data_IF_958877013801
#
_entry.id   IF_958877013801
#
_cell.length_a   1.000
_cell.length_b   1.000
_cell.length_c   1.000
_cell.angle_alpha   90.00
_cell.angle_beta   90.00
_cell.angle_gamma   90.00
#
_symmetry.space_group_name_H-M   'P 1'
#
loop_
_entity.id
_entity.type
_entity.pdbx_description
1 polymer ?
#
# COMPACT_ATOMS: atom_id res chain seq x y z
N UNK A 1 -18.67 -22.20 2.71
CA UNK A 1 -17.15 -22.19 2.04
C UNK A 1 -17.22 -22.51 0.62
N UNK A 2 -16.10 -21.49 0.07
CA UNK A 2 -16.18 -20.83 -1.36
C UNK A 2 -14.38 -21.19 -1.75
N UNK A 3 -14.30 -21.46 -2.66
CA UNK A 3 -12.92 -21.85 -3.20
C UNK A 3 -12.76 -20.35 -4.14
N UNK A 4 -11.64 -19.95 -3.76
CA UNK A 4 -10.92 -18.78 -3.91
C UNK A 4 -10.00 -18.40 -4.29
N UNK A 5 -9.34 -17.80 -5.61
CA UNK A 5 -7.92 -17.83 -6.05
C UNK A 5 -7.50 -16.20 -5.87
N UNK A 6 -6.43 -15.87 -5.48
CA UNK A 6 -5.97 -14.71 -6.09
C UNK A 6 -4.94 -14.67 -6.86
N UNK A 7 -4.91 -13.66 -7.98
CA UNK A 7 -3.88 -13.59 -9.23
C UNK A 7 -3.40 -12.13 -8.45
N UNK A 8 -1.96 -12.49 -8.35
CA UNK A 8 -1.49 -10.83 -7.95
C UNK A 8 0.08 -11.40 -7.49
N UNK A 9 1.21 -10.30 -6.93
CA UNK A 9 1.99 -10.90 -6.33
C UNK A 9 2.10 -11.62 -5.09
N UNK A 10 3.33 -12.51 -4.89
CA UNK A 10 3.05 -13.78 -3.68
C UNK A 10 4.48 -13.68 -3.78
N UNK A 11 4.99 -14.61 -2.34
CA UNK A 11 5.98 -15.50 -2.31
C UNK A 11 6.52 -16.25 -3.40
N UNK A 12 7.74 -16.43 -4.03
CA UNK A 12 8.99 -15.43 -3.57
C UNK A 12 9.20 -13.98 -4.06
N UNK A 13 8.36 -13.50 -4.18
CA UNK A 13 8.51 -12.27 -4.69
C UNK A 13 8.51 -11.21 -3.35
N UNK A 14 9.32 -10.45 -3.97
CA UNK A 14 9.90 -9.45 -2.74
C UNK A 14 8.44 -8.81 -1.65
N UNK A 15 8.39 -8.66 -0.08
CA UNK A 15 8.00 -8.07 0.58
C UNK A 15 7.39 -6.56 0.23
N UNK A 16 6.16 -6.09 -0.28
CA UNK A 16 5.99 -4.67 -0.11
C UNK A 16 4.50 -5.12 -0.76
N UNK A 17 3.94 -3.62 -0.61
CA UNK A 17 2.51 -3.49 -0.46
C UNK A 17 1.79 -4.24 -1.33
N UNK A 18 1.91 -4.61 -2.72
CA UNK A 18 0.95 -5.83 -3.35
C UNK A 18 1.05 -7.17 -2.52
N UNK A 19 2.54 -7.46 -2.49
CA UNK A 19 2.67 -9.13 -1.88
C UNK A 19 2.10 -8.92 -0.33
N UNK A 20 2.61 -8.27 0.38
CA UNK A 20 2.10 -8.60 2.11
C UNK A 20 0.37 -8.51 1.91
N UNK A 21 0.11 -7.15 1.20
CA UNK A 21 -1.91 -7.34 1.05
C UNK A 21 -2.25 -8.65 0.41
N UNK A 22 -1.68 -8.95 -0.71
CA UNK A 22 -2.17 -10.58 -0.82
C UNK A 22 -2.34 -11.62 -0.30
N UNK A 23 -1.07 -11.41 0.69
CA UNK A 23 -0.83 -12.35 1.54
C UNK A 23 -1.58 -12.47 3.19
N UNK A 24 -1.74 -11.20 3.80
CA UNK A 24 -2.90 -10.94 4.19
C UNK A 24 -4.15 -11.48 4.13
N UNK A 25 -4.64 -10.80 2.74
CA UNK A 25 -6.16 -11.04 2.14
C UNK A 25 -6.57 -12.67 1.82
N UNK A 26 -5.65 -13.52 1.90
CA UNK A 26 -5.58 -15.14 1.75
C UNK A 26 -5.73 -15.63 3.16
N UNK A 27 -4.96 -15.26 3.96
CA UNK A 27 -5.18 -15.42 5.53
C UNK A 27 -6.25 -15.06 5.85
N UNK A 28 -7.04 -13.94 5.55
CA UNK A 28 -8.20 -13.72 6.29
C UNK A 28 -9.33 -14.27 5.82
N UNK A 29 -9.12 -14.96 4.18
CA UNK A 29 -10.04 -15.38 3.62
C UNK A 29 -10.11 -17.27 3.87
N UNK A 30 -9.01 -17.58 4.60
CA UNK A 30 -8.84 -18.68 5.10
C UNK A 30 -9.05 -18.71 6.53
N UNK A 31 -9.02 -17.70 7.41
CA UNK A 31 -9.34 -17.62 8.51
C UNK A 31 -11.10 -17.38 8.78
N UNK A 32 -11.54 -17.53 7.87
CA UNK A 32 -13.48 -17.16 7.73
C UNK A 32 -13.86 -18.68 6.93
N UNK A 33 -12.73 -19.25 6.65
CA UNK A 33 -13.67 -20.48 6.35
C UNK A 33 -13.34 -21.14 4.98
N UNK A 34 -12.83 -20.29 4.23
CA UNK A 34 -12.65 -19.96 2.50
C UNK A 34 -11.35 -21.15 2.27
N UNK A 35 -11.43 -21.70 1.36
CA UNK A 35 -10.41 -22.45 0.62
C UNK A 35 -9.56 -21.57 -0.84
N UNK A 36 -8.70 -20.85 -0.17
CA UNK A 36 -7.96 -19.69 -0.69
C UNK A 36 -6.61 -20.28 -1.03
N UNK A 37 -6.42 -19.68 -2.14
CA UNK A 37 -4.74 -19.96 -3.11
C UNK A 37 -4.35 -18.79 -3.71
N UNK A 38 -3.11 -18.60 -3.57
CA UNK A 38 -2.34 -17.06 -4.24
C UNK A 38 -1.88 -17.98 -5.72
N UNK A 39 -2.06 -17.26 -7.17
CA UNK A 39 -1.45 -17.65 -8.27
C UNK A 39 -0.82 -16.67 -8.06
N UNK A 40 1.17 -16.77 -7.79
CA UNK A 40 2.34 -15.84 -8.45
C UNK A 40 2.69 -15.56 -9.54
N UNK A 41 3.74 -14.94 -9.66
CA UNK A 41 4.29 -14.55 -11.01
C UNK A 41 5.72 -15.31 -11.18
N UNK A 42 6.25 -16.21 -11.37
CA UNK A 42 7.45 -16.68 -11.71
C UNK A 42 8.34 -15.73 -12.57
N UNK A 43 8.02 -14.82 -13.35
CA UNK A 43 8.30 -13.96 -13.87
C UNK A 43 7.35 -12.68 -13.58
N UNK A 44 7.63 -11.53 -12.80
CA UNK A 44 6.74 -10.11 -12.85
C UNK A 44 7.25 -9.66 -13.56
N UNK A 45 8.63 -8.80 -13.66
CA UNK A 45 8.97 -7.69 -14.79
C UNK A 45 10.44 -8.68 -15.37
N UNK A 46 10.33 -8.21 -16.52
CA UNK A 46 11.78 -8.41 -17.00
C UNK A 46 12.58 -8.14 -15.94
N UNK A 47 14.33 -7.98 -16.32
CA UNK A 47 14.78 -6.78 -15.48
C UNK A 47 15.71 -5.70 -16.27
N UNK A 48 14.79 -5.47 -17.24
CA UNK A 48 14.99 -3.87 -17.93
C UNK A 48 13.99 -3.39 -17.18
N UNK A 49 12.81 -3.90 -16.81
CA UNK A 49 12.23 -2.53 -16.78
C UNK A 49 11.83 -2.89 -14.94
N UNK A 50 12.83 -3.42 -13.99
CA UNK A 50 12.80 -3.60 -12.70
C UNK A 50 13.64 -2.57 -11.95
N UNK A 51 13.37 -1.59 -10.83
CA UNK A 51 14.36 -0.56 -10.83
C UNK A 51 15.36 -0.88 -9.69
N UNK A 52 15.04 -2.00 -9.12
CA UNK A 52 15.90 -2.87 -7.94
C UNK A 52 16.72 -3.83 -8.39
N UNK A 53 17.52 -4.58 -7.20
CA UNK A 53 18.56 -5.43 -7.36
C UNK A 53 17.78 -6.79 -7.94
N UNK A 54 16.74 -7.33 -7.22
CA UNK A 54 15.89 -8.51 -7.32
C UNK A 54 14.50 -7.74 -6.52
N UNK A 55 13.83 -9.02 -7.93
CA UNK A 55 12.77 -8.73 -7.30
C UNK A 55 12.09 -9.95 -6.39
N UNK A 56 12.96 -10.96 -6.10
CA UNK A 56 12.92 -12.28 -4.94
C UNK A 56 13.45 -11.96 -3.07
N UNK A 57 12.86 -12.02 -2.91
CA UNK A 57 13.00 -12.55 -1.61
C UNK A 57 13.53 -14.26 -0.77
N UNK A 58 14.55 -13.66 -0.17
CA UNK A 58 15.39 -14.68 0.44
C UNK A 58 14.43 -15.06 2.14
N UNK A 59 13.70 -14.52 2.19
CA UNK A 59 12.44 -14.76 3.42
C UNK A 59 11.33 -16.06 3.38
N UNK A 60 11.21 -16.77 4.42
CA UNK A 60 10.78 -17.78 4.34
C UNK A 60 9.30 -17.30 3.77
N UNK A 61 8.65 -18.89 3.01
CA UNK A 61 7.23 -18.50 2.49
C UNK A 61 6.01 -18.40 3.65
N UNK A 62 5.20 -17.61 3.50
CA UNK A 62 4.26 -17.52 4.84
C UNK A 62 3.54 -19.12 4.92
N UNK A 63 3.10 -19.07 6.33
CA UNK A 63 2.66 -20.69 6.31
C UNK A 63 1.34 -20.37 6.75
N UNK A 64 0.61 -21.58 5.95
CA UNK A 64 -0.78 -21.83 5.80
C UNK A 64 -1.31 -21.15 4.53
N UNK A 65 -0.56 -20.83 3.28
CA UNK A 65 -1.04 -20.21 2.59
C UNK A 65 -0.22 -20.47 0.76
N UNK A 66 -1.22 -21.31 0.38
CA UNK A 66 -0.76 -21.85 -0.88
C UNK A 66 -0.30 -20.99 -1.73
N UNK A 67 0.81 -21.03 -2.82
CA UNK A 67 1.28 -19.81 -3.32
C UNK A 67 2.08 -20.79 -4.61
N UNK A 68 1.14 -20.46 -5.81
CA UNK A 68 1.98 -21.27 -7.21
C UNK A 68 2.54 -20.29 -7.87
N UNK A 69 4.12 -19.89 -7.85
CA UNK A 69 4.47 -18.96 -8.50
C UNK A 69 4.67 -19.39 -10.46
N UNK A 70 3.79 -19.51 -10.92
CA UNK A 70 3.18 -20.02 -12.30
C UNK A 70 3.39 -18.95 -13.37
N UNK A 71 2.81 -17.77 -13.43
CA UNK A 71 2.86 -16.84 -13.73
C UNK A 71 4.33 -15.97 -14.31
N UNK A 72 4.08 -16.14 -16.05
CA UNK A 72 5.12 -15.54 -16.90
C UNK A 72 4.63 -14.26 -17.48
N UNK A 73 5.26 -12.67 -17.15
CA UNK A 73 4.15 -11.66 -18.02
C UNK A 73 4.21 -11.54 -19.06
N UNK A 74 5.07 -11.78 -19.70
CA UNK A 74 5.95 -11.51 -21.13
C UNK A 74 5.60 -13.29 -22.00
N UNK A 75 5.13 -14.00 -21.23
CA UNK A 75 4.77 -15.05 -22.48
C UNK A 75 3.92 -15.86 -22.79
N UNK A 76 3.34 -15.44 -23.37
CA UNK A 76 1.81 -15.48 -24.29
C UNK A 76 1.57 -16.59 -24.30
N UNK A 77 2.43 -18.11 -24.76
CA UNK A 77 1.79 -19.76 -24.61
C UNK A 77 1.72 -19.50 -22.53
N UNK A 78 2.85 -19.01 -21.56
CA UNK A 78 2.37 -19.22 -20.56
C UNK A 78 0.64 -19.24 -20.44
N UNK A 79 0.33 -17.53 -20.58
CA UNK A 79 -0.59 -17.46 -20.39
C UNK A 79 -1.86 -18.00 -20.99
N UNK A 80 -2.12 -18.78 -22.06
CA UNK A 80 -2.88 -19.75 -22.41
C UNK A 80 -2.75 -20.94 -21.36
N UNK A 81 -1.52 -21.59 -21.54
CA UNK A 81 -1.41 -22.91 -20.29
C UNK A 81 -2.16 -22.32 -19.35
N UNK A 82 -1.68 -21.37 -18.18
CA UNK A 82 -2.73 -20.59 -17.28
C UNK A 82 -3.89 -20.54 -16.83
N UNK A 83 -4.40 -19.64 -18.11
CA UNK A 83 -5.63 -19.73 -18.13
C UNK A 83 -6.47 -20.87 -18.27
N UNK A 84 -6.23 -21.86 -19.04
CA UNK A 84 -6.79 -22.97 -19.46
C UNK A 84 -6.90 -23.71 -17.80
N UNK A 85 -5.59 -23.86 -17.35
CA UNK A 85 -5.59 -24.48 -15.77
C UNK A 85 -6.32 -23.95 -15.23
N UNK A 86 -6.60 -22.67 -14.74
CA UNK A 86 -7.67 -22.25 -14.02
C UNK A 86 -8.93 -22.06 -14.58
N UNK A 87 -9.01 -22.29 -15.50
CA UNK A 87 -10.45 -22.35 -16.07
C UNK A 87 -10.63 -24.07 -15.71
N UNK A 88 -10.52 -24.92 -15.36
CA UNK A 88 -10.72 -26.20 -15.13
C UNK A 88 -10.70 -26.29 -13.55
N UNK A 89 -9.67 -25.43 -12.92
CA UNK A 89 -9.98 -25.21 -11.41
C UNK A 89 -11.20 -24.96 -10.58
N UNK A 90 -12.16 -23.87 -11.43
CA UNK A 90 -13.28 -23.76 -11.29
C UNK A 90 -13.82 -23.35 -10.16
N UNK A 91 -13.01 -22.29 -9.62
CA UNK A 91 -13.26 -21.48 -8.76
C UNK A 91 -14.60 -20.81 -8.45
N UNK A 92 -14.94 -19.99 -7.22
CA UNK A 92 -16.14 -19.84 -7.07
C UNK A 92 -15.76 -18.12 -7.93
N UNK A 93 -14.47 -17.36 -7.06
CA UNK A 93 -14.22 -16.01 -7.17
C UNK A 93 -12.70 -16.59 -7.27
N UNK A 94 -12.43 -15.53 -8.74
CA UNK A 94 -10.87 -15.16 -9.02
C UNK A 94 -11.00 -13.41 -8.79
N UNK A 95 -9.90 -13.17 -7.53
CA UNK A 95 -9.86 -12.02 -7.14
C UNK A 95 -8.33 -11.37 -7.96
N UNK A 96 -8.20 -10.85 -8.92
CA UNK A 96 -7.52 -10.25 -9.48
C UNK A 96 -6.57 -8.94 -9.25
N UNK A 97 -5.82 -8.98 -9.29
CA UNK A 97 -4.65 -7.21 -8.43
C UNK A 97 -4.45 -6.49 -9.92
N UNK A 98 -4.65 -5.56 -9.82
CA UNK A 98 -4.23 -4.54 -10.89
C UNK A 98 -3.32 -3.45 -10.96
N UNK A 99 -2.33 -3.42 -11.06
CA UNK A 99 -1.39 -1.80 -10.64
C UNK A 99 -0.67 -1.20 -11.61
N UNK A 100 -0.80 -1.65 -13.22
CA UNK A 100 -0.45 -1.49 -13.98
C UNK A 100 -0.45 -1.98 -15.54
N UNK A 101 -0.38 -1.14 -16.56
CA UNK A 101 -1.03 -1.58 -17.68
C UNK A 101 0.03 -2.69 -18.81
N UNK A 102 1.29 -2.54 -18.21
CA UNK A 102 2.13 -3.60 -18.87
C UNK A 102 1.65 -4.95 -18.24
N UNK A 103 0.84 -5.32 -17.29
CA UNK A 103 -0.12 -6.66 -16.69
C UNK A 103 -1.10 -7.18 -17.79
N UNK A 104 -1.76 -5.93 -18.38
CA UNK A 104 -3.03 -5.96 -18.73
C UNK A 104 -3.25 -7.53 -20.14
N UNK A 105 -2.15 -7.58 -20.58
CA UNK A 105 -1.93 -8.31 -21.54
C UNK A 105 -2.00 -9.59 -20.82
N UNK A 106 -1.00 -10.49 -20.35
CA UNK A 106 -0.89 -11.70 -19.78
C UNK A 106 -2.35 -11.47 -19.10
N UNK A 107 -2.49 -11.10 -18.01
CA UNK A 107 -3.66 -11.28 -16.64
C UNK A 107 -4.92 -10.77 -17.67
N UNK A 108 -5.22 -10.15 -18.85
CA UNK A 108 -6.51 -10.19 -19.86
C UNK A 108 -6.64 -11.67 -20.12
N UNK A 109 -5.62 -11.90 -21.04
CA UNK A 109 -5.32 -13.45 -21.89
C UNK A 109 -6.06 -14.42 -20.75
N UNK A 110 -5.42 -14.41 -19.44
CA UNK A 110 -5.19 -15.67 -18.51
C UNK A 110 -6.95 -15.31 -18.31
N UNK A 111 -7.63 -14.55 -17.64
CA UNK A 111 -8.92 -14.38 -17.33
C UNK A 111 -9.98 -14.42 -18.18
N UNK A 112 -9.79 -13.99 -19.61
CA UNK A 112 -10.66 -14.50 -20.72
C UNK A 112 -10.48 -16.26 -21.01
N UNK A 113 -9.81 -16.72 -20.71
CA UNK A 113 -9.56 -17.90 -20.94
C UNK A 113 -10.44 -18.61 -19.62
N UNK A 114 -10.28 -18.51 -18.53
CA UNK A 114 -11.31 -18.46 -17.28
C UNK A 114 -12.79 -17.96 -17.72
N UNK A 115 -13.26 -17.14 -18.13
CA UNK A 115 -14.56 -16.83 -18.31
C UNK A 115 -15.23 -17.78 -18.83
N UNK A 116 -14.81 -18.61 -20.11
CA UNK A 116 -15.40 -19.72 -20.24
C UNK A 116 -15.80 -20.89 -20.03
N UNK A 117 -15.65 -20.58 -18.18
CA UNK A 117 -16.21 -22.10 -17.93
C UNK A 117 -17.04 -21.09 -17.04
N UNK A 118 -17.89 -20.47 -17.36
CA UNK A 118 -19.19 -19.78 -16.87
C UNK A 118 -19.48 -19.83 -15.57
N UNK A 119 -18.57 -19.87 -14.70
CA UNK A 119 -18.66 -20.15 -13.13
C UNK A 119 -18.10 -19.43 -12.60
N UNK A 120 -16.74 -18.92 -12.60
CA UNK A 120 -15.85 -18.49 -11.84
C UNK A 120 -16.27 -16.54 -11.84
N UNK A 121 -16.56 -16.20 -10.97
CA UNK A 121 -17.00 -14.59 -10.84
C UNK A 121 -15.29 -14.35 -10.75
N UNK A 122 -14.97 -12.93 -11.20
CA UNK A 122 -13.59 -12.35 -11.37
C UNK A 122 -13.79 -10.92 -10.93
N UNK A 123 -13.30 -10.70 -10.19
CA UNK A 123 -13.27 -9.34 -9.37
C UNK A 123 -11.71 -8.61 -9.15
N UNK A 124 -12.09 -7.37 -9.51
CA UNK A 124 -10.58 -6.98 -9.66
C UNK A 124 -10.22 -6.14 -8.14
N UNK A 125 -8.72 -6.38 -8.05
CA UNK A 125 -8.75 -5.18 -6.78
C UNK A 125 -7.74 -4.35 -7.59
N UNK A 126 -8.03 -3.38 -8.15
CA UNK A 126 -7.29 -1.82 -8.76
C UNK A 126 -6.66 -1.02 -8.04
N UNK A 127 -4.80 -1.18 -7.85
CA UNK A 127 -4.22 -0.30 -7.57
C UNK A 127 -4.38 0.96 -7.97
N UNK A 128 -3.85 0.65 -9.41
CA UNK A 128 -3.94 1.94 -10.75
C UNK A 128 -4.64 1.85 -11.96
N UNK A 129 -5.21 2.60 -12.50
CA UNK A 129 -6.22 1.87 -13.24
C UNK A 129 -5.51 3.38 -14.81
N UNK A 130 -5.00 4.39 -14.35
CA UNK A 130 -3.96 5.13 -15.33
C UNK A 130 -2.70 5.48 -14.23
N UNK A 131 -1.48 5.09 -15.10
CA UNK A 131 0.00 5.08 -14.64
C UNK A 131 0.29 6.67 -14.39
N UNK A 132 0.79 7.16 -13.54
CA UNK A 132 1.31 8.39 -13.28
C UNK A 132 2.51 8.60 -14.45
N UNK A 133 2.92 7.47 -15.07
CA UNK A 133 4.17 7.85 -16.17
C UNK A 133 3.48 7.21 -17.47
N UNK A 134 2.94 7.95 -18.23
CA UNK A 134 2.31 7.29 -19.37
C UNK A 134 3.07 6.97 -20.48
N UNK A 135 3.01 5.98 -20.95
CA UNK A 135 3.74 5.04 -22.01
C UNK A 135 2.64 4.76 -23.17
N UNK A 136 3.24 4.82 -24.44
CA UNK A 136 2.33 3.79 -25.78
C UNK A 136 1.76 2.91 -25.32
N UNK A 137 0.71 2.36 -25.40
CA UNK A 137 -0.19 1.19 -25.11
C UNK A 137 -0.83 1.11 -23.88
N UNK A 138 -0.79 1.51 -22.79
CA UNK A 138 -1.51 1.74 -21.95
C UNK A 138 -2.71 1.90 -21.51
N UNK A 139 -3.61 2.97 -22.82
CA UNK A 139 -5.19 2.59 -22.73
C UNK A 139 -6.06 1.46 -23.31
N UNK A 140 -4.85 0.83 -24.71
CA UNK A 140 -5.56 -0.37 -25.03
C UNK A 140 -5.19 -1.75 -24.10
N UNK A 141 -4.00 -1.83 -23.32
CA UNK A 141 -3.93 -2.69 -22.37
C UNK A 141 -4.64 -3.05 -21.32
N UNK A 142 -5.04 -1.49 -20.80
CA UNK A 142 -5.95 -1.18 -19.70
C UNK A 142 -7.64 -1.88 -20.15
N UNK A 143 -7.80 -1.65 -21.47
CA UNK A 143 -9.33 -1.60 -21.75
C UNK A 143 -9.72 -3.41 -21.34
N UNK A 144 -7.98 -3.98 -22.61
CA UNK A 144 -8.13 -5.30 -22.77
C UNK A 144 -8.34 -5.74 -21.33
N UNK A 145 -7.94 -5.48 -20.19
CA UNK A 145 -7.78 -5.94 -19.21
C UNK A 145 -9.28 -6.08 -18.29
N UNK A 146 -9.28 -4.92 -18.18
CA UNK A 146 -11.17 -4.29 -17.88
C UNK A 146 -12.41 -4.90 -18.49
N UNK A 147 -11.94 -5.37 -19.26
CA UNK A 147 -13.06 -6.09 -20.05
C UNK A 147 -13.26 -7.42 -19.78
N UNK A 148 -12.42 -8.23 -19.49
CA UNK A 148 -12.32 -9.19 -18.78
C UNK A 148 -12.73 -9.46 -17.20
N UNK A 149 -12.44 -8.70 -16.55
CA UNK A 149 -13.09 -8.79 -15.11
C UNK A 149 -14.95 -8.17 -15.33
N UNK A 150 -15.64 -9.01 -14.10
CA UNK A 150 -17.00 -8.76 -13.92
C UNK A 150 -17.05 -7.75 -13.03
N UNK A 151 -16.21 -7.74 -11.48
CA UNK A 151 -16.46 -6.33 -10.82
C UNK A 151 -14.96 -5.77 -10.31
N UNK A 152 -14.79 -4.61 -9.83
CA UNK A 152 -14.01 -4.25 -9.63
C UNK A 152 -14.28 -3.30 -7.20
N UNK A 153 -12.86 -3.47 -7.39
CA UNK A 153 -12.80 -2.92 -5.96
C UNK A 153 -11.83 -1.70 -6.06
N UNK A 154 -12.18 -0.24 -5.74
CA UNK A 154 -10.69 0.23 -5.35
C UNK A 154 -10.39 0.75 -4.17
N UNK A 155 -9.40 1.55 -3.81
CA UNK A 155 -9.08 1.62 -2.69
C UNK A 155 -8.93 3.07 -2.04
N UNK A 156 -9.10 3.78 -3.19
CA UNK A 156 -9.31 5.26 -3.19
C UNK A 156 -10.46 5.77 -4.74
N UNK A 157 -10.48 7.16 -3.77
CA UNK A 157 -11.36 7.76 -4.66
C UNK A 157 -11.32 8.44 -5.79
N UNK A 158 -9.41 8.54 -6.16
CA UNK A 158 -8.76 8.96 -7.12
C UNK A 158 -9.19 7.66 -8.19
N UNK A 159 -8.44 6.73 -7.45
CA UNK A 159 -8.67 5.08 -8.51
C UNK A 159 -10.06 4.73 -8.88
N UNK A 160 -11.35 5.02 -8.56
CA UNK A 160 -12.47 4.92 -8.59
C UNK A 160 -12.75 6.10 -9.74
N UNK A 161 -12.43 7.12 -9.38
CA UNK A 161 -12.80 8.23 -11.01
C UNK A 161 -12.31 7.68 -12.15
N UNK A 162 -10.84 7.38 -12.01
CA UNK A 162 -10.21 6.47 -13.11
C UNK A 162 -10.69 5.67 -13.75
N UNK A 163 -11.07 4.72 -12.97
CA UNK A 163 -11.79 3.32 -13.86
C UNK A 163 -13.24 3.82 -14.17
N UNK A 164 -13.93 4.79 -13.48
CA UNK A 164 -15.38 5.45 -14.27
C UNK A 164 -15.12 6.18 -15.60
N UNK A 165 -14.09 6.64 -15.87
CA UNK A 165 -13.53 7.34 -17.00
C UNK A 165 -13.19 6.06 -18.02
N UNK A 166 -12.45 5.25 -17.57
CA UNK A 166 -11.90 4.09 -18.55
C UNK A 166 -13.77 3.61 -19.02
N UNK A 167 -14.60 3.22 -17.81
CA UNK A 167 -16.09 2.80 -18.24
C UNK A 167 -16.64 3.41 -19.40
N UNK A 168 -16.69 4.69 -19.31
CA UNK A 168 -17.61 5.34 -20.10
C UNK A 168 -17.09 5.13 -21.33
N UNK A 169 -16.07 4.75 -21.68
CA UNK A 169 -15.29 4.77 -23.35
C UNK A 169 -15.14 3.38 -23.62
N UNK A 170 -16.09 2.48 -23.18
CA UNK A 170 -16.60 1.37 -23.22
C UNK A 170 -17.78 1.09 -24.50
N UNK A 171 -18.03 0.53 -25.72
CA UNK A 171 -18.94 1.02 -26.59
C UNK A 171 -20.68 0.82 -25.71
N UNK A 172 -21.13 1.61 -26.14
CA UNK A 172 -22.47 2.14 -25.90
C UNK A 172 -23.73 1.35 -26.14
N UNK A 173 -24.07 0.72 -24.52
CA UNK A 173 -25.23 -0.54 -24.67
C UNK A 173 -24.77 -1.86 -23.33
N UNK A 174 -23.27 -1.70 -22.64
CA UNK A 174 -23.26 -2.44 -22.02
C UNK A 174 -23.36 -1.44 -20.81
N UNK A 175 -23.62 -1.78 -19.94
CA UNK A 175 -24.24 -1.21 -18.34
C UNK A 175 -22.75 -1.03 -17.73
N UNK A 176 -22.89 -0.06 -17.15
CA UNK A 176 -21.24 0.15 -16.12
C UNK A 176 -21.03 -1.34 -15.01
N UNK A 177 -19.69 -1.77 -15.26
CA UNK A 177 -19.77 -3.09 -14.51
C UNK A 177 -19.95 -2.67 -12.59
N UNK A 178 -19.97 -3.15 -11.95
CA UNK A 178 -19.92 -3.17 -10.40
C UNK A 178 -18.45 -2.65 -10.24
N UNK A 179 -18.94 -1.44 -9.24
CA UNK A 179 -17.42 -0.96 -8.83
C UNK A 179 -17.75 -0.30 -7.12
N UNK A 180 -16.91 -0.74 -5.99
CA UNK A 180 -17.28 -0.38 -4.94
C UNK A 180 -15.82 0.22 -4.44
N UNK A 181 -15.85 1.47 -4.02
CA UNK A 181 -15.05 1.79 -2.91
C UNK A 181 -14.40 1.35 -1.62
N UNK A 182 -13.98 0.38 -1.46
CA UNK A 182 -13.10 0.08 0.50
C UNK A 182 -12.11 0.94 1.06
N UNK A 183 -12.30 1.51 1.58
CA UNK A 183 -10.39 2.03 2.02
C UNK A 183 -9.45 0.82 2.79
N UNK A 184 -8.57 1.14 2.36
CA UNK A 184 -6.93 0.16 2.30
C UNK A 184 -7.40 -0.20 3.25
N UNK A 185 -7.46 -2.15 3.83
CA UNK A 185 -7.43 -2.52 5.17
C UNK A 185 -6.10 -2.22 6.42
N UNK A 186 -5.97 -2.73 7.24
CA UNK A 186 -4.73 -2.21 7.82
C UNK A 186 -3.58 -3.15 7.72
N UNK A 187 -2.56 -2.70 8.01
CA UNK A 187 -1.44 -3.47 7.73
C UNK A 187 -1.06 -4.21 9.12
N UNK A 188 -1.83 -5.15 9.59
CA UNK A 188 -1.33 -5.98 10.61
C UNK A 188 -0.92 -6.89 11.22
N UNK A 189 -0.37 -7.50 9.72
CA UNK A 189 1.04 -8.32 10.01
C UNK A 189 2.39 -8.06 10.35
N UNK A 190 2.34 -6.98 10.90
CA UNK A 190 3.66 -6.72 11.28
C UNK A 190 4.25 -6.57 12.54
N UNK A 191 3.15 -7.75 13.25
CA UNK A 191 3.40 -7.85 14.47
C UNK A 191 2.63 -7.23 15.34
N UNK A 192 2.70 -7.40 16.92
CA UNK A 192 1.87 -6.39 18.11
C UNK A 192 2.47 -5.18 18.09
N UNK A 193 1.49 -4.72 18.65
CA UNK A 193 1.82 -3.54 19.00
C UNK A 193 2.37 -3.70 20.08
N UNK A 194 3.74 -3.18 20.59
CA UNK A 194 4.76 -2.79 21.56
C UNK A 194 4.98 -1.82 22.39
N UNK A 195 5.42 -1.45 24.09
CA UNK A 195 5.18 -0.69 24.70
C UNK A 195 6.14 0.37 23.61
N UNK A 196 6.28 1.69 23.86
CA UNK A 196 7.01 3.04 23.37
C UNK A 196 8.53 2.77 24.04
N UNK A 197 8.71 1.98 25.35
CA UNK A 197 10.19 1.87 26.03
C UNK A 197 10.94 0.58 25.15
N UNK A 198 9.99 -0.28 25.04
CA UNK A 198 10.74 -1.75 24.98
C UNK A 198 11.11 -1.25 23.07
N UNK A 199 10.24 -0.77 22.31
CA UNK A 199 10.69 -0.26 21.06
C UNK A 199 11.89 0.83 20.76
N UNK A 200 12.10 1.54 21.76
CA UNK A 200 13.16 2.38 21.89
C UNK A 200 14.13 1.67 22.31
N UNK A 201 14.11 0.92 23.57
CA UNK A 201 15.44 0.28 23.83
C UNK A 201 15.84 -0.56 22.66
N UNK A 202 15.31 -1.12 21.99
CA UNK A 202 15.68 -1.94 20.94
C UNK A 202 16.34 -1.18 19.90
N UNK A 203 16.02 -0.10 19.20
CA UNK A 203 16.28 0.88 18.81
C UNK A 203 17.79 1.96 19.35
N UNK A 204 17.74 1.81 20.22
CA UNK A 204 18.85 2.35 21.37
C UNK A 204 18.65 4.00 21.25
N UNK A 205 17.41 4.42 21.35
CA UNK A 205 16.52 5.82 21.60
C UNK A 205 16.20 6.10 22.92
N UNK A 206 16.84 7.10 23.20
CA UNK A 206 16.20 7.51 24.36
C UNK A 206 14.77 7.26 24.88
N UNK A 207 14.58 7.16 26.12
CA UNK A 207 12.58 6.78 26.49
C UNK A 207 12.13 8.35 26.09
N UNK A 208 13.19 9.38 26.51
CA UNK A 208 12.58 10.81 27.27
C UNK A 208 12.28 11.84 26.09
N UNK A 209 12.82 11.25 24.87
CA UNK A 209 13.17 12.19 23.84
C UNK A 209 11.83 11.90 22.96
N UNK A 210 12.03 13.20 22.24
CA UNK A 210 10.64 13.69 21.10
C UNK A 210 10.73 12.89 19.75
N UNK A 211 10.45 11.86 19.40
CA UNK A 211 10.53 11.43 18.37
C UNK A 211 9.56 11.26 17.10
N UNK A 212 9.65 12.02 16.12
CA UNK A 212 8.91 11.71 14.96
C UNK A 212 9.16 11.20 14.30
N UNK A 213 8.44 10.08 12.95
CA UNK A 213 8.78 9.44 12.40
C UNK A 213 8.56 9.78 10.80
N UNK A 214 9.66 9.28 10.01
CA UNK A 214 9.82 9.16 8.14
C UNK A 214 9.92 7.85 7.75
N UNK A 215 9.16 7.07 7.49
CA UNK A 215 8.94 6.05 7.34
C UNK A 215 8.63 5.80 5.99
N UNK A 216 9.73 3.99 5.29
CA UNK A 216 9.49 3.57 3.91
C UNK A 216 10.38 4.43 2.92
N UNK A 217 10.25 3.66 1.61
CA UNK A 217 11.09 3.65 0.76
C UNK A 217 11.31 6.02 0.69
N UNK A 218 12.36 5.92 0.47
CA UNK A 218 13.20 7.50 0.23
C UNK A 218 12.61 8.12 -1.54
N UNK A 219 11.55 8.26 -1.97
CA UNK A 219 11.56 8.96 -3.05
C UNK A 219 10.85 10.42 -2.96
N UNK A 220 11.16 11.12 -3.95
CA UNK A 220 11.02 13.14 -3.94
C UNK A 220 9.69 13.24 -3.72
N UNK A 221 8.65 13.03 -4.42
CA UNK A 221 7.26 12.95 -4.19
C UNK A 221 6.82 12.97 -3.02
N UNK A 222 7.75 12.56 -1.69
CA UNK A 222 7.10 11.72 -0.38
C UNK A 222 8.07 12.97 0.78
N UNK A 223 8.57 14.35 -0.08
CA UNK A 223 8.59 15.06 0.43
C UNK A 223 9.97 15.55 1.82
N UNK A 224 10.38 14.35 2.17
CA UNK A 224 11.93 14.25 3.40
C UNK A 224 12.44 15.45 3.30
N UNK A 225 12.81 16.36 2.16
CA UNK A 225 13.63 17.46 1.80
C UNK A 225 12.90 18.72 2.23
N UNK A 226 11.66 18.28 2.35
CA UNK A 226 10.45 19.54 2.33
C UNK A 226 10.34 19.50 4.28
N UNK A 227 10.42 18.46 4.98
CA UNK A 227 10.65 17.36 6.42
C UNK A 227 11.71 18.34 6.85
N UNK A 228 13.36 18.02 6.28
CA UNK A 228 14.34 18.71 6.83
C UNK A 228 14.24 19.88 6.81
N UNK A 229 13.74 20.92 6.33
CA UNK A 229 13.57 22.30 6.15
C UNK A 229 12.40 22.98 7.23
N UNK A 230 11.24 22.20 7.43
CA UNK A 230 10.99 22.40 8.80
C UNK A 230 11.70 21.53 10.20
N UNK A 231 13.07 20.68 9.97
CA UNK A 231 13.39 20.17 11.60
C UNK A 231 14.22 21.45 11.36
N UNK A 232 14.91 22.53 10.73
CA UNK A 232 15.54 23.19 11.00
C UNK A 232 15.22 24.59 11.47
N UNK A 233 13.75 24.84 11.49
CA UNK A 233 12.92 25.65 12.28
C UNK A 233 13.39 25.52 13.74
N UNK A 234 14.22 27.22 14.12
CA UNK A 234 14.72 26.94 15.87
C UNK A 234 13.39 26.96 16.91
N UNK A 235 12.46 27.13 16.94
CA UNK A 235 11.06 26.45 17.51
C UNK A 235 11.25 25.07 18.22
N UNK A 236 11.63 24.25 16.76
CA UNK A 236 11.97 22.98 16.82
C UNK A 236 13.22 22.31 17.46
N UNK A 237 13.76 22.94 17.15
CA UNK A 237 15.59 22.66 17.42
C UNK A 237 15.29 22.98 19.22
N UNK A 238 14.45 24.33 19.55
CA UNK A 238 15.09 24.38 21.24
C UNK A 238 14.00 23.58 21.89
N UNK A 239 12.74 22.96 21.38
CA UNK A 239 11.95 21.75 21.98
C UNK A 239 12.94 21.24 22.27
N UNK A 240 14.00 20.20 21.02
CA UNK A 240 14.42 18.72 21.42
C UNK A 240 13.99 17.98 20.72
N UNK A 241 13.15 18.67 19.72
CA UNK A 241 12.53 16.98 18.77
C UNK A 241 13.73 16.75 17.70
N UNK A 242 13.37 15.40 17.80
CA UNK A 242 14.16 14.66 16.78
C UNK A 242 13.06 14.14 15.85
N UNK A 243 14.02 13.87 14.41
CA UNK A 243 13.15 12.71 13.50
C UNK A 243 14.27 11.37 12.88
N UNK A 244 13.37 10.18 13.46
CA UNK A 244 14.01 9.31 12.85
C UNK A 244 13.30 8.54 11.65
N UNK A 245 14.38 9.45 10.39
CA UNK A 245 14.51 8.56 9.17
C UNK A 245 14.17 6.75 8.42
N UNK A 246 13.88 6.62 8.95
CA UNK A 246 13.45 4.99 8.34
C UNK A 246 13.08 4.47 7.20
N UNK A 247 13.95 3.81 6.13
CA UNK A 247 13.89 3.16 5.08
C UNK A 247 15.14 3.63 4.15
N UNK A 248 14.96 2.55 2.85
CA UNK A 248 15.95 2.96 1.84
C UNK A 248 15.64 3.82 0.79
N UNK A 249 17.12 4.71 0.57
CA UNK A 249 16.68 5.63 -0.61
C UNK A 249 16.90 5.04 -2.09
N UNK A 250 15.63 5.70 -2.89
CA UNK A 250 15.62 5.25 -4.28
C UNK A 250 15.96 6.28 -5.33
N UNK A 251 16.39 6.84 -4.64
CA UNK A 251 17.13 8.19 -5.40
C UNK A 251 18.36 8.62 -4.90
N UNK A 252 18.89 9.54 -5.81
CA UNK A 252 20.49 10.61 -5.14
C UNK A 252 20.79 10.54 -3.55
N UNK A 253 20.76 10.06 -2.32
CA UNK A 253 21.13 9.48 -1.08
C UNK A 253 21.90 11.56 -0.99
N UNK A 254 23.17 11.69 -1.79
CA UNK A 254 23.87 12.86 -1.75
C UNK A 254 22.88 13.94 -1.46
N UNK A 255 21.90 14.42 -2.30
CA UNK A 255 21.21 15.27 -2.16
C UNK A 255 20.47 15.76 -1.11
N UNK A 256 20.16 14.68 -0.01
CA UNK A 256 19.64 14.70 1.09
C UNK A 256 20.98 15.16 2.40
N UNK A 257 21.92 14.48 2.13
CA UNK A 257 23.39 14.77 3.09
C UNK A 257 23.47 15.89 3.10
N UNK A 258 23.56 16.78 1.81
CA UNK A 258 24.30 18.12 1.39
C UNK A 258 23.10 19.03 2.11
N UNK A 259 21.91 18.63 1.97
CA UNK A 259 20.82 19.56 2.41
C UNK A 259 20.85 19.27 4.40
N UNK A 260 21.08 18.14 4.76
CA UNK A 260 21.24 18.38 6.44
C UNK A 260 22.91 18.98 6.78
N UNK A 261 23.38 19.28 5.80
CA UNK A 261 24.70 20.31 6.58
C UNK A 261 24.37 21.05 6.45
N UNK A 262 24.21 21.83 5.18
CA UNK A 262 23.75 22.74 5.10
C UNK A 262 22.74 23.39 5.85
N UNK A 263 21.34 22.79 6.74
CA UNK A 263 20.69 22.92 7.40
C UNK A 263 21.39 23.10 9.06
N UNK A 264 22.37 22.00 9.46
CA UNK A 264 23.01 22.01 10.34
C UNK A 264 21.91 21.17 11.14
N UNK A 265 21.45 20.31 10.99
CA UNK A 265 20.10 19.54 11.72
C UNK A 265 21.02 18.06 11.52
N UNK A 266 21.65 17.72 11.77
CA UNK A 266 22.23 16.71 11.87
C UNK A 266 22.00 15.87 13.11
N UNK A 267 22.34 16.51 14.24
CA UNK A 267 21.94 16.43 15.43
C UNK A 267 20.62 15.84 15.88
N UNK A 268 19.46 15.91 15.03
CA UNK A 268 17.97 16.06 15.51
C UNK A 268 17.87 14.58 14.61
N UNK A 269 18.77 14.68 13.86
CA UNK A 269 18.68 13.30 13.15
C UNK A 269 18.93 11.94 13.33
N UNK A 270 18.06 11.17 13.58
CA UNK A 270 18.10 9.25 13.55
C UNK A 270 17.78 8.91 12.57
N UNK A 271 19.29 8.31 11.61
CA UNK A 271 18.71 8.23 9.63
C UNK A 271 19.08 6.08 10.10
N UNK A 272 18.12 5.64 9.54
CA UNK A 272 18.22 4.13 9.50
C UNK A 272 17.71 3.92 8.00
N UNK A 273 18.48 4.46 6.95
CA UNK A 273 18.80 4.31 5.62
C UNK A 273 18.76 2.81 4.86
N UNK A 274 18.61 1.89 5.87
CA UNK A 274 19.01 0.67 4.75
C UNK A 274 17.30 -0.40 5.02
N UNK A 275 16.84 -0.85 4.08
CA UNK A 275 15.56 -2.03 3.81
C UNK A 275 15.24 -2.11 5.59
N UNK A 276 14.28 -1.79 5.82
CA UNK A 276 13.75 -2.20 6.88
C UNK A 276 13.20 -3.88 7.19
N UNK A 277 13.53 -4.91 7.36
CA UNK A 277 12.87 -5.80 7.55
C UNK A 277 11.08 -5.94 8.08
N UNK A 278 10.30 -6.60 7.49
CA UNK A 278 8.67 -6.77 8.06
C UNK A 278 9.11 -6.96 9.46
N UNK A 279 9.63 -8.08 10.28
CA UNK A 279 10.06 -8.11 11.43
C UNK A 279 10.57 -6.99 12.74
N UNK A 280 11.04 -5.98 12.08
CA UNK A 280 11.61 -5.13 12.42
C UNK A 280 10.51 -3.69 12.35
N UNK A 281 9.61 -3.19 11.35
CA UNK A 281 8.53 -2.49 11.22
C UNK A 281 7.74 -2.02 12.77
N UNK A 282 7.72 -3.05 13.68
CA UNK A 282 7.03 -2.57 14.48
C UNK A 282 7.87 -1.90 15.34
N UNK A 283 9.33 -2.02 15.82
CA UNK A 283 9.94 -1.30 16.55
C UNK A 283 10.23 0.42 15.80
N UNK A 284 9.94 0.36 15.11
CA UNK A 284 10.11 1.85 14.38
C UNK A 284 8.73 2.87 14.87
N UNK A 285 7.62 2.30 14.15
CA UNK A 285 6.65 2.74 14.49
C UNK A 285 5.47 2.99 16.03
N UNK A 286 6.53 1.69 16.86
CA UNK A 286 6.03 2.24 18.61
C UNK A 286 7.16 2.83 18.95
N UNK A 287 8.19 2.99 18.76
CA UNK A 287 9.35 3.96 19.01
C UNK A 287 8.64 5.59 18.88
N UNK A 288 8.00 5.96 18.24
CA UNK A 288 7.70 7.14 17.66
C UNK A 288 6.60 7.81 18.10
N UNK A 289 6.31 9.18 18.40
CA UNK A 289 5.76 9.76 18.95
C UNK A 289 4.28 9.99 17.48
N UNK A 290 4.82 10.60 16.78
CA UNK A 290 3.82 10.40 15.23
C UNK A 290 4.90 10.35 14.38
N UNK A 291 3.67 9.58 13.18
CA UNK A 291 4.22 9.82 11.15
C UNK A 291 4.03 10.77 11.16
N UNK A 292 5.00 11.31 10.54
CA UNK A 292 5.24 12.28 9.39
C UNK A 292 5.02 11.74 8.04
N UNK A 293 4.12 12.17 7.29
CA UNK A 293 4.16 11.92 5.94
C UNK A 293 3.72 13.65 4.77
N UNK A 294 4.83 14.16 4.77
CA UNK A 294 5.46 15.31 4.13
C UNK A 294 5.09 15.21 2.67
N UNK A 295 4.39 14.76 2.15
CA UNK A 295 4.39 13.99 0.47
C UNK A 295 3.88 15.24 -0.10
N UNK A 296 4.55 15.31 -1.47
CA UNK A 296 4.08 16.71 -2.26
C UNK A 296 2.78 16.12 -3.25
N UNK A 297 2.98 14.65 -3.14
CA UNK A 297 1.72 14.28 -4.27
C UNK A 297 1.58 12.56 -3.61
N UNK A 298 0.24 12.17 -3.58
CA UNK A 298 -0.17 11.01 -3.49
C UNK A 298 -1.59 10.33 -3.55
N UNK A 299 -1.48 8.97 -4.12
CA UNK A 299 -2.69 8.55 -4.78
C UNK A 299 -2.93 7.78 -3.42
N UNK A 300 -2.35 7.32 -2.53
CA UNK A 300 -2.80 6.19 -1.03
C UNK A 300 -1.11 6.23 -0.53
N UNK A 301 -1.40 6.00 0.78
CA UNK A 301 -0.20 5.74 1.53
C UNK A 301 0.06 4.44 2.01
N UNK A 302 0.79 3.05 2.01
CA UNK A 302 0.80 2.11 2.99
C UNK A 302 0.89 2.34 4.08
N UNK A 303 1.94 3.88 4.55
CA UNK A 303 2.22 4.02 5.76
C UNK A 303 1.09 4.44 6.56
N UNK A 304 -0.18 5.06 6.21
CA UNK A 304 -1.00 5.52 6.82
C UNK A 304 -1.80 4.03 7.25
N UNK A 305 -1.95 2.78 6.83
CA UNK A 305 -2.87 1.85 7.71
C UNK A 305 -1.53 1.41 8.38
N UNK A 306 -0.49 1.53 8.43
CA UNK A 306 0.61 1.51 9.59
C UNK A 306 0.57 1.64 10.62
N UNK A 307 0.47 3.29 10.61
CA UNK A 307 0.19 4.13 11.16
C UNK A 307 -1.45 3.72 12.36
N UNK A 308 -2.28 3.40 11.74
CA UNK A 308 -3.31 3.19 12.32
C UNK A 308 -3.23 1.81 13.08
N UNK A 309 -2.73 0.97 12.57
CA UNK A 309 -2.24 -0.76 13.30
C UNK A 309 -1.85 0.05 14.49
N UNK A 310 -0.62 0.24 14.39
CA UNK A 310 0.06 0.96 15.98
C UNK A 310 -0.41 2.02 16.25
N UNK A 311 -1.68 2.74 16.26
CA UNK A 311 -2.16 3.86 16.85
C UNK A 311 -1.30 4.71 17.39
N UNK A 312 -0.75 5.10 15.86
CA UNK A 312 0.27 6.59 16.04
C UNK A 312 -0.28 7.48 15.27
N UNK A 313 -0.40 8.71 15.72
CA UNK A 313 -0.71 10.07 15.15
C UNK A 313 -0.37 10.76 13.99
N UNK A 314 -0.88 10.80 13.13
CA UNK A 314 -0.52 11.28 11.94
C UNK A 314 0.09 12.90 11.84
N UNK A 315 1.14 13.40 11.00
CA UNK A 315 0.69 14.51 10.44
C UNK A 315 0.81 14.58 8.94
N UNK A 316 0.22 14.89 8.37
CA UNK A 316 0.01 14.67 6.58
C UNK A 316 -0.03 15.55 5.87
N UNK A 317 0.17 15.59 4.86
CA UNK A 317 0.34 17.59 4.16
C UNK A 317 -1.37 17.24 3.30
N UNK A 318 -1.69 18.28 2.86
CA UNK A 318 -2.84 18.39 2.09
C UNK A 318 -3.11 17.65 1.29
N UNK A 319 -1.90 16.92 0.70
CA UNK A 319 -2.38 16.47 -0.81
C UNK A 319 -2.92 15.38 -1.23
N UNK A 320 -3.53 15.09 -2.49
CA UNK A 320 -4.62 13.49 -2.65
C UNK A 320 -5.48 13.26 -2.06
N UNK A 321 -5.09 11.93 -1.74
CA UNK A 321 -6.02 10.79 -0.53
C UNK A 321 -5.64 11.01 1.23
N UNK A 322 -4.56 11.64 0.92
CA UNK A 322 -4.07 11.30 2.47
C UNK A 322 -4.95 12.52 3.62
N UNK A 323 -5.68 13.62 3.04
CA UNK A 323 -6.58 13.83 4.23
C UNK A 323 -7.81 13.46 4.42
N UNK A 324 -8.38 12.00 3.40
CA UNK A 324 -9.76 11.18 3.59
C UNK A 324 -9.15 10.48 3.93
N UNK A 325 -7.69 9.69 4.42
CA UNK A 325 -7.30 8.47 5.46
C UNK A 325 -7.03 9.24 6.94
N UNK A 326 -6.69 10.47 7.07
CA UNK A 326 -5.93 11.33 8.37
C UNK A 326 -7.04 12.17 9.08
N UNK A 327 -8.20 12.36 9.33
CA UNK A 327 -9.45 13.04 9.76
C UNK A 327 -8.28 14.01 10.39
N UNK A 328 -8.70 15.32 10.26
CA UNK A 328 -7.73 16.19 10.98
C UNK A 328 -8.21 16.99 12.34
N UNK A 329 -7.54 17.05 13.14
CA UNK A 329 -7.94 16.89 14.95
C UNK A 329 -8.42 15.66 15.73
N UNK A 330 -8.03 14.74 14.49
CA UNK A 330 -8.58 13.52 15.33
C UNK A 330 -7.60 12.48 14.85
N UNK A 331 -7.01 12.08 13.39
CA UNK A 331 -6.08 10.40 14.09
C UNK A 331 -5.03 11.41 13.59
N UNK A 332 -4.79 12.70 13.57
CA UNK A 332 -3.07 13.34 13.26
C UNK A 332 -3.79 14.65 12.89
N UNK A 333 -3.17 15.50 12.45
CA UNK A 333 -3.17 16.87 11.60
C UNK A 333 -2.91 16.67 10.47
N UNK A 334 -3.29 17.70 9.33
CA UNK A 334 -3.64 17.94 8.16
C UNK A 334 -3.08 19.41 7.64
N UNK A 335 -2.04 19.04 7.37
CA UNK A 335 -1.47 20.99 6.93
C UNK A 335 -0.76 20.85 5.49
N UNK A 336 -0.37 22.13 5.06
CA UNK A 336 0.05 22.80 3.80
C UNK A 336 1.54 21.93 3.71
N UNK A 337 1.97 21.57 2.01
CA UNK A 337 3.10 20.61 2.13
C UNK A 337 4.37 21.95 1.81
N UNK A 338 4.73 22.85 3.16
CA UNK A 338 5.52 23.92 2.81
C UNK A 338 6.18 23.53 4.23
N UNK A 339 7.24 23.76 4.74
CA UNK A 339 8.27 23.58 5.63
C UNK A 339 7.80 24.11 6.88
N UNK A 340 7.38 26.22 6.95
CA UNK A 340 6.43 26.17 8.31
C UNK A 340 5.33 25.88 8.67
N UNK A 341 4.65 25.11 7.49
CA UNK A 341 3.35 24.75 7.86
C UNK A 341 3.56 23.48 8.75
N UNK A 342 4.65 22.18 8.47
CA UNK A 342 4.74 21.14 8.72
C UNK A 342 5.46 21.35 10.18
N UNK A 343 6.36 23.15 10.56
CA UNK A 343 6.92 23.20 11.35
C UNK A 343 5.42 23.58 12.56
N UNK A 344 4.82 24.12 12.11
CA UNK A 344 3.53 24.66 12.88
C UNK A 344 2.70 23.57 13.27
N UNK A 345 2.31 22.53 12.70
CA UNK A 345 1.66 21.17 12.79
C UNK A 345 2.45 20.57 13.81
N UNK A 346 3.89 20.35 13.83
CA UNK A 346 4.76 19.51 14.61
C UNK A 346 4.33 20.04 16.06
N UNK A 347 4.61 21.28 15.80
CA UNK A 347 4.25 22.09 17.45
C UNK A 347 2.97 21.70 18.41
N UNK A 348 2.15 22.07 17.01
CA UNK A 348 0.88 21.81 17.45
C UNK A 348 0.53 20.52 18.54
N UNK A 349 1.06 19.57 17.96
CA UNK A 349 0.99 18.07 18.03
C UNK A 349 1.35 17.95 19.19
N UNK A 350 2.80 18.18 19.83
CA UNK A 350 3.30 18.45 20.97
C UNK A 350 2.76 18.93 21.85
N UNK A 351 2.29 20.08 21.46
CA UNK A 351 1.00 21.00 22.62
C UNK A 351 0.03 19.98 23.15
N UNK A 352 -0.89 19.72 21.92
CA UNK A 352 -2.17 18.37 21.97
C UNK A 352 -1.41 17.12 22.90
N UNK A 353 -0.60 16.58 22.57
CA UNK A 353 0.36 15.62 22.77
C UNK A 353 -0.48 13.72 21.99
N UNK A 354 0.54 12.93 22.64
CA UNK A 354 -0.12 11.90 21.63
C UNK A 354 -1.29 11.66 22.13
N UNK A 355 -1.65 11.62 23.21
CA UNK A 355 -2.63 10.58 24.18
C UNK A 355 -4.24 11.45 23.63
N UNK A 356 -4.06 12.46 23.30
CA UNK A 356 -5.46 13.12 22.67
C UNK A 356 -6.28 12.34 21.12
N UNK A 357 -5.23 12.02 20.69
CA UNK A 357 -5.59 11.60 19.32
C UNK A 357 -6.07 10.22 19.27
N UNK A 358 -5.26 9.31 20.36
CA UNK A 358 -5.26 7.66 20.70
C UNK A 358 -6.48 7.40 20.38
N UNK A 359 -7.57 7.66 21.52
CA UNK A 359 -9.20 7.43 21.46
C UNK A 359 -9.88 7.34 20.38
N UNK A 360 -9.52 8.38 19.44
CA UNK A 360 -9.58 8.94 17.84
C UNK A 360 -9.66 7.67 16.85
N UNK A 361 -8.18 7.38 16.93
CA UNK A 361 -7.46 6.49 16.11
C UNK A 361 -8.05 5.21 16.26
N UNK A 362 -8.07 5.03 17.45
CA UNK A 362 -9.03 3.42 17.96
C UNK A 362 -10.08 3.46 17.73
N UNK A 363 -10.99 4.32 17.23
CA UNK A 363 -12.38 4.47 16.56
C UNK A 363 -12.47 4.64 14.90
N UNK A 364 -11.54 5.22 14.41
CA UNK A 364 -10.92 5.32 12.74
C UNK A 364 -10.62 3.78 12.35
N UNK A 365 -9.56 3.55 13.17
CA UNK A 365 -9.28 2.48 13.03
C UNK A 365 -10.43 1.26 12.27
N UNK A 366 -11.30 1.17 13.15
CA UNK A 366 -12.10 -0.14 13.21
C UNK A 366 -13.03 -0.27 11.33
N UNK A 367 -12.63 0.88 10.85
CA UNK A 367 -13.23 1.43 9.38
C UNK A 367 -12.49 0.32 8.45
N UNK A 368 -10.97 0.20 8.44
CA UNK A 368 -10.42 -0.92 7.89
C UNK A 368 -10.33 -2.08 8.10
N UNK A 369 -10.63 -2.59 8.60
CA UNK A 369 -10.79 -4.34 8.82
C UNK A 369 -10.66 -4.80 7.32
N UNK A 370 -10.05 -6.08 7.63
CA UNK A 370 -10.35 -7.21 6.25
C UNK A 370 -11.46 -7.79 6.36
N UNK A 371 -12.28 -8.14 7.26
CA UNK A 371 -13.64 -8.39 7.34
C UNK A 371 -14.27 -7.54 6.38
N UNK A 372 -14.24 -6.67 6.96
CA UNK A 372 -15.08 -5.59 5.66
C UNK A 372 -14.74 -5.45 4.60
N UNK A 373 -13.22 -5.89 3.99
CA UNK A 373 -12.65 -6.18 2.42
C UNK A 373 -13.13 -7.49 1.71
N UNK A 374 -13.25 -8.62 3.00
CA UNK A 374 -13.91 -9.64 2.36
C UNK A 374 -15.41 -9.43 2.09
N UNK A 375 -16.19 -9.09 3.04
CA UNK A 375 -17.72 -8.98 2.87
C UNK A 375 -18.21 -8.46 1.78
N UNK A 376 -17.24 -6.89 1.15
CA UNK A 376 -17.62 -6.65 0.36
C UNK A 376 -16.95 -7.23 -1.44
N UNK A 377 -16.15 -8.24 -1.24
CA UNK A 377 -15.62 -9.01 -2.01
C UNK A 377 -16.78 -10.41 -2.38
N UNK A 378 -17.49 -10.47 -1.22
CA UNK A 378 -18.56 -11.96 -1.16
C UNK A 378 -20.07 -11.02 -1.88
N UNK A 379 -20.09 -10.13 -0.92
CA UNK A 379 -21.21 -9.16 -1.42
C UNK A 379 -21.31 -8.63 -3.30
N UNK A 380 -20.14 -8.28 -3.57
CA UNK A 380 -19.90 -8.13 -5.17
C UNK A 380 -19.98 -9.05 -5.97
N UNK A 381 -19.32 -10.67 -5.75
CA UNK A 381 -19.72 -11.93 -6.22
C UNK A 381 -21.16 -12.13 -6.37
N UNK A 382 -22.37 -11.56 -5.18
CA UNK A 382 -23.73 -12.29 -5.31
C UNK A 382 -24.60 -11.02 -6.49
N UNK A 383 -24.01 -10.03 -6.85
CA UNK A 383 -24.37 -9.32 -7.72
C UNK A 383 -24.20 -9.29 -8.94
N UNK A 384 -22.90 -10.57 -8.94
CA UNK A 384 -22.61 -11.00 -10.49
C UNK A 384 -23.64 -11.92 -11.36
N UNK A 385 -24.48 -11.13 -11.87
CA UNK A 385 -25.16 -12.47 -12.89
C UNK A 385 -24.94 -13.24 -13.75
N UNK A 386 -24.42 -14.83 -13.71
CA UNK A 386 -23.80 -15.22 -14.92
C UNK A 386 -24.83 -16.52 -14.94
#
# INVERSE_FOLDING_TARGET
MAKVIIIGPGHPLRGGGLTTFNHRLAKELIEQGHDCQIYSFSLQYPSFLFPGKTQYSDEAAPEGIIIKSVINSINPFNWLKIGNWLKKERADIIIVRYWLPFMGPSLGTILRKVRKNRHTKIICLADNVIPHEKRMGDKPFTKYFLKSCDAFITMSEKVMSDLRLFQKTLPTGRQAKPAILVPHPLYDNFGAILSKQEAREKLKIKNDALILLFFGFIRKYKGLDILFEAMADERIKKAGIRLLVAGEFYEDERKYKDQIDTLGIREQLILRTDFIPDNDVKYYLCAADAVVQPYRNATQSGVSPLAYHFEKPMIVTNVGGLPALVPDGKAGLVTAPTPEAIADAILKFYQLGENYFIPHLRTEKQKYSWTNMVSTIFQLAKEIQK
#
